data_IF_346133531226
#
_entry.id   IF_346133531226
#
_cell.length_a   1.000
_cell.length_b   1.000
_cell.length_c   1.000
_cell.angle_alpha   90.00
_cell.angle_beta   90.00
_cell.angle_gamma   90.00
#
_symmetry.space_group_name_H-M   'P 1'
#
loop_
_entity.id
_entity.type
_entity.pdbx_description
1 polymer ?
#
# COMPACT_ATOMS: atom_id res chain seq x y z
N UNK A 1 13.93 -16.46 1.31
CA UNK A 1 13.02 -15.29 2.38
C UNK A 1 11.89 -15.61 1.94
N UNK A 2 10.91 -15.31 2.91
CA UNK A 2 9.12 -15.73 3.14
C UNK A 2 8.92 -14.40 3.54
N UNK A 3 7.91 -13.60 2.74
CA UNK A 3 7.41 -12.12 3.49
C UNK A 3 5.79 -12.76 3.94
N UNK A 4 5.68 -13.38 4.99
CA UNK A 4 4.47 -13.41 5.87
C UNK A 4 3.83 -12.57 6.11
N UNK A 5 3.81 -10.78 6.15
CA UNK A 5 3.18 -9.82 6.74
C UNK A 5 2.98 -9.43 5.06
N UNK A 6 3.17 -9.85 3.71
CA UNK A 6 2.97 -9.55 2.76
C UNK A 6 4.25 -8.29 2.27
N UNK A 7 3.92 -7.40 1.19
CA UNK A 7 5.04 -6.51 0.82
C UNK A 7 4.13 -4.81 0.36
N UNK A 8 5.21 -3.92 0.63
CA UNK A 8 4.49 -2.72 0.08
C UNK A 8 4.81 -2.64 -1.41
N UNK A 9 5.21 -3.17 -2.00
CA UNK A 9 5.59 -3.11 -3.64
C UNK A 9 4.43 -3.04 -4.38
N UNK A 10 3.35 -3.63 -3.97
CA UNK A 10 2.12 -3.59 -4.43
C UNK A 10 1.06 -2.86 -4.14
N UNK A 11 0.11 -1.89 -4.62
CA UNK A 11 -1.18 -1.44 -4.38
C UNK A 11 -2.17 -1.81 -5.06
N UNK A 12 -3.38 -2.58 -4.31
CA UNK A 12 -4.89 -2.49 -4.78
C UNK A 12 -5.84 -1.64 -4.23
N UNK A 13 -6.80 -1.33 -5.83
CA UNK A 13 -8.08 -0.56 -5.14
C UNK A 13 -8.94 -1.60 -4.50
N UNK A 14 -9.54 -1.13 -3.60
CA UNK A 14 -10.64 -2.09 -2.90
C UNK A 14 -12.13 -2.46 -3.96
N UNK A 15 -12.24 -0.92 -4.54
CA UNK A 15 -13.51 -1.11 -5.58
C UNK A 15 -13.33 -1.69 -7.08
N UNK A 16 -12.50 -1.52 -7.84
CA UNK A 16 -11.74 -1.75 -8.91
C UNK A 16 -10.77 -2.97 -9.19
N UNK A 17 -10.36 -3.49 -8.20
CA UNK A 17 -9.14 -4.46 -7.65
C UNK A 17 -8.03 -4.18 -9.05
N UNK A 18 -8.01 -3.18 -9.75
CA UNK A 18 -6.08 -3.20 -10.05
C UNK A 18 -5.27 -2.44 -9.17
N UNK A 19 -4.51 -3.13 -9.68
CA UNK A 19 -3.39 -3.10 -8.79
C UNK A 19 -1.92 -2.58 -9.41
N UNK A 20 -1.16 -1.79 -9.01
CA UNK A 20 -0.13 -0.94 -8.99
C UNK A 20 1.03 -1.14 -8.39
N UNK A 21 2.44 -0.37 -9.03
CA UNK A 21 4.00 -0.72 -7.68
C UNK A 21 3.65 0.67 -7.25
N UNK A 22 3.33 0.56 -6.29
CA UNK A 22 3.84 1.67 -4.88
C UNK A 22 4.24 2.47 -5.29
N UNK A 23 5.70 2.25 -5.69
CA UNK A 23 6.68 3.70 -6.02
C UNK A 23 5.83 4.37 -7.27
N UNK A 24 5.18 4.03 -8.55
CA UNK A 24 4.32 4.73 -9.09
C UNK A 24 3.26 5.84 -8.22
N UNK A 25 2.94 5.48 -7.35
CA UNK A 25 2.21 6.24 -6.60
C UNK A 25 2.61 7.00 -5.38
N UNK A 26 3.84 7.56 -5.90
CA UNK A 26 4.23 8.13 -4.92
C UNK A 26 3.54 9.91 -4.60
N UNK A 27 3.76 10.69 -3.74
CA UNK A 27 2.94 12.23 -4.05
C UNK A 27 3.99 12.94 -5.07
N UNK A 28 3.49 13.72 -5.74
CA UNK A 28 4.09 14.72 -7.29
C UNK A 28 4.79 15.81 -6.38
N UNK A 29 3.96 16.14 -5.11
CA UNK A 29 4.88 17.71 -4.81
C UNK A 29 6.22 17.22 -4.28
N UNK A 30 7.23 17.80 -4.63
CA UNK A 30 8.50 17.94 -3.93
C UNK A 30 9.53 17.64 -2.71
N UNK A 31 8.18 18.76 -2.19
CA UNK A 31 8.33 18.85 -0.42
C UNK A 31 7.55 17.54 0.49
N UNK A 32 6.92 16.93 -0.04
CA UNK A 32 6.09 15.64 0.71
C UNK A 32 6.88 14.97 1.30
N UNK A 33 8.40 14.84 1.60
CA UNK A 33 9.06 14.24 2.70
C UNK A 33 9.42 14.86 3.99
N UNK A 34 9.69 16.27 3.31
CA UNK A 34 9.68 17.62 4.58
C UNK A 34 8.37 17.53 5.26
N UNK A 35 7.63 17.68 4.73
CA UNK A 35 6.03 18.24 4.77
C UNK A 35 6.13 16.79 6.06
N UNK A 36 6.05 15.41 5.60
CA UNK A 36 5.54 14.20 6.26
C UNK A 36 6.18 13.80 7.54
N UNK A 37 8.06 14.43 7.85
CA UNK A 37 8.85 14.95 8.54
C UNK A 37 8.09 15.40 9.84
N UNK A 38 7.31 16.43 9.21
CA UNK A 38 6.84 17.90 10.24
C UNK A 38 5.76 17.26 10.66
N UNK A 39 5.18 16.34 10.10
CA UNK A 39 3.88 15.96 10.63
C UNK A 39 2.52 17.01 10.07
N UNK A 40 3.00 17.62 9.07
CA UNK A 40 2.11 18.58 8.16
C UNK A 40 1.65 17.50 7.23
N UNK A 41 1.85 16.54 6.86
CA UNK A 41 1.45 15.29 5.77
C UNK A 41 0.90 14.28 6.43
N UNK A 42 -0.09 14.20 5.99
CA UNK A 42 -1.57 12.67 6.35
C UNK A 42 -1.97 12.02 5.29
N UNK A 43 -2.48 12.89 4.50
CA UNK A 43 -3.29 11.84 3.39
C UNK A 43 -2.89 12.90 2.13
N UNK A 44 -2.82 11.90 0.83
CA UNK A 44 -2.93 12.94 -0.25
C UNK A 44 -3.77 11.96 -1.60
N UNK A 45 -3.87 12.99 -3.15
CA UNK A 45 -4.75 11.80 -3.72
C UNK A 45 -3.99 10.71 -4.38
N UNK A 46 -2.41 10.56 -4.11
CA UNK A 46 -1.89 9.06 -4.04
C UNK A 46 -2.54 7.66 -3.43
N UNK A 47 -3.27 8.18 -2.84
CA UNK A 47 -4.01 7.13 -1.82
C UNK A 47 -5.31 6.27 -2.49
N UNK A 48 -6.06 7.48 -3.81
CA UNK A 48 -7.23 7.47 -4.37
C UNK A 48 -6.61 6.30 -5.86
N UNK A 49 -7.33 5.67 -6.40
CA UNK A 49 -7.43 4.73 -7.72
C UNK A 49 -6.99 5.60 -8.69
N UNK A 50 -6.62 5.64 -9.57
CA UNK A 50 -6.46 6.63 -10.56
C UNK A 50 -8.07 6.79 -11.58
N UNK A 51 -7.88 5.53 -11.69
CA UNK A 51 -9.49 4.62 -12.80
C UNK A 51 -10.80 5.07 -11.79
N UNK A 52 -10.87 4.79 -10.72
CA UNK A 52 -12.36 4.78 -9.97
C UNK A 52 -12.46 6.05 -8.90
N UNK A 53 -11.00 6.16 -8.21
CA UNK A 53 -11.21 7.19 -7.43
C UNK A 53 -11.16 6.45 -5.87
N UNK A 54 -11.38 4.82 -5.97
CA UNK A 54 -11.73 4.36 -4.96
C UNK A 54 -10.41 4.12 -4.03
N UNK A 55 -10.68 3.61 -2.34
CA UNK A 55 -9.51 3.59 -1.65
C UNK A 55 -8.68 2.28 -2.39
N UNK A 56 -6.86 2.90 -2.21
CA UNK A 56 -6.31 2.04 -2.64
C UNK A 56 -4.94 1.62 -1.23
N UNK A 57 -5.41 -0.03 -1.15
CA UNK A 57 -4.62 -0.62 0.41
C UNK A 57 -3.31 -1.65 -0.14
N UNK A 58 -2.71 -1.17 0.60
CA UNK A 58 -1.06 -1.89 0.52
C UNK A 58 -1.72 -3.26 0.49
N UNK A 59 -0.33 -4.40 -0.08
CA UNK A 59 -0.66 -5.60 -0.21
C UNK A 59 0.22 -6.06 1.36
N UNK A 60 -0.01 -5.78 2.44
CA UNK A 60 0.15 -5.98 3.34
C UNK A 60 -0.56 -6.51 4.39
N UNK A 61 -0.69 -7.87 5.25
CA UNK A 61 -1.30 -8.11 6.08
C UNK A 61 -1.17 -6.95 7.55
N UNK A 62 -2.42 -6.51 7.89
CA UNK A 62 -2.48 -5.41 8.88
C UNK A 62 -2.61 -5.92 10.17
N UNK A 63 -2.93 -5.55 11.41
CA UNK A 63 -2.85 -5.89 12.77
C UNK A 63 -4.85 -6.93 12.53
N UNK A 64 -5.02 -7.68 13.18
CA UNK A 64 -6.17 -8.49 13.29
C UNK A 64 -6.94 -8.89 12.11
N UNK A 65 -5.65 -9.24 10.93
CA UNK A 65 -6.03 -9.74 9.45
C UNK A 65 -5.23 -10.95 10.13
N UNK A 66 -5.77 -12.63 8.92
CA UNK A 66 -4.83 -14.01 8.86
C UNK A 66 -4.05 -13.58 8.30
N UNK A 67 -2.84 -14.16 8.39
CA UNK A 67 -2.11 -14.18 7.55
C UNK A 67 -2.13 -15.03 5.98
N UNK A 68 -1.34 -14.85 5.09
CA UNK A 68 -1.86 -15.74 3.55
C UNK A 68 -1.19 -16.81 3.79
N UNK A 69 -2.23 -18.14 3.77
CA UNK A 69 -1.85 -19.79 4.00
C UNK A 69 -0.46 -20.30 3.02
N UNK A 70 -0.51 -19.91 2.13
CA UNK A 70 0.61 -20.00 1.23
C UNK A 70 2.20 -19.70 1.66
N UNK A 71 2.17 -18.49 2.54
CA UNK A 71 3.23 -17.95 2.54
C UNK A 71 3.45 -18.23 4.34
N UNK A 72 2.90 -18.82 5.03
CA UNK A 72 2.55 -19.79 6.15
C UNK A 72 3.32 -21.63 5.86
N UNK A 73 2.63 -21.83 4.56
CA UNK A 73 2.78 -23.01 4.82
C UNK A 73 4.30 -23.67 4.27
N UNK A 74 4.90 -22.40 3.52
CA UNK A 74 6.22 -22.15 2.93
C UNK A 74 7.30 -21.93 4.08
N UNK A 75 6.76 -21.48 5.23
CA UNK A 75 7.59 -21.30 6.43
C UNK A 75 7.50 -22.18 7.44
N UNK A 76 6.90 -23.04 7.13
CA UNK A 76 6.77 -24.08 8.06
C UNK A 76 8.05 -25.44 7.43
#
# INVERSE_FOLDING_TARGET
MIEVHGSLRTVRCMDCYFVYDSRSLLPARSSWQDEYRQGLYHYGAECRCPVCKGFLRPDVVLFGESLPEKALAKAM
#
